data_IF_415406056100
#
_entry.id   IF_415406056100
#
_cell.length_a   1.000
_cell.length_b   1.000
_cell.length_c   1.000
_cell.angle_alpha   90.00
_cell.angle_beta   90.00
_cell.angle_gamma   90.00
#
_symmetry.space_group_name_H-M   'P 1'
#
loop_
_entity.id
_entity.type
_entity.pdbx_description
1 polymer ?
#
# COMPACT_ATOMS: atom_id res chain seq x y z
N UNK A 1 -7.22 -2.48 17.47
CA UNK A 1 -5.64 -2.85 16.18
C UNK A 1 -4.80 -3.16 17.04
N UNK A 2 -4.55 -4.60 16.43
CA UNK A 2 -2.97 -5.07 16.97
C UNK A 2 -1.76 -4.34 16.88
N UNK A 3 -0.86 -3.88 17.85
CA UNK A 3 0.30 -3.36 17.38
C UNK A 3 1.55 -3.94 17.95
N UNK A 4 2.73 -4.73 17.17
CA UNK A 4 3.22 -5.03 18.15
C UNK A 4 4.94 -4.12 17.76
N UNK A 5 5.63 -4.53 19.05
CA UNK A 5 6.57 -3.95 18.85
C UNK A 5 7.50 -4.98 18.87
N UNK A 6 9.01 -4.93 18.23
CA UNK A 6 10.09 -5.94 18.05
C UNK A 6 11.43 -5.25 17.88
N UNK A 7 12.14 -5.86 18.42
CA UNK A 7 13.49 -5.15 19.07
C UNK A 7 13.46 -4.04 19.27
N UNK A 8 12.80 -3.50 19.99
CA UNK A 8 12.59 -2.05 20.70
C UNK A 8 11.74 -1.26 19.63
N UNK A 9 11.09 -1.33 18.34
CA UNK A 9 10.93 -0.81 17.55
C UNK A 9 9.32 -0.75 17.66
N UNK A 10 8.50 0.30 17.84
CA UNK A 10 7.00 0.17 17.49
C UNK A 10 6.19 1.04 16.37
N UNK A 11 5.29 0.55 16.07
CA UNK A 11 4.36 1.03 15.01
C UNK A 11 4.16 2.72 15.64
N UNK A 12 4.28 3.64 14.55
CA UNK A 12 3.81 4.88 14.68
C UNK A 12 2.89 5.30 13.75
N UNK A 13 1.59 5.95 14.45
CA UNK A 13 0.70 5.85 14.10
C UNK A 13 -0.19 7.35 13.88
N UNK A 14 -0.07 8.18 12.65
CA UNK A 14 -0.59 9.47 12.78
C UNK A 14 -2.24 9.49 13.83
N UNK A 15 -2.86 10.25 14.41
CA UNK A 15 -3.72 10.51 15.05
C UNK A 15 -5.04 10.97 13.76
N UNK A 16 -4.95 11.48 12.95
CA UNK A 16 -6.12 11.50 11.90
C UNK A 16 -5.43 10.09 10.47
N UNK A 17 -4.81 9.25 11.27
CA UNK A 17 -5.02 7.80 9.79
C UNK A 17 -5.89 6.84 10.22
N UNK A 18 -6.24 6.21 9.67
CA UNK A 18 -7.39 5.05 10.16
C UNK A 18 -6.47 4.21 9.56
N UNK A 19 -6.87 2.92 10.63
CA UNK A 19 -6.21 1.70 10.75
C UNK A 19 -7.29 0.57 11.47
N UNK A 20 -7.73 -0.32 10.35
CA UNK A 20 -8.74 -1.43 10.94
C UNK A 20 -8.42 -1.77 12.34
N UNK A 21 -10.04 -2.47 12.68
CA UNK A 21 -9.07 -3.11 14.01
C UNK A 21 -8.55 -4.39 13.82
N UNK A 22 -8.99 -4.78 12.99
CA UNK A 22 -8.45 -6.40 12.46
C UNK A 22 -7.09 -6.09 12.00
N UNK A 23 -6.61 -5.08 10.94
CA UNK A 23 -4.83 -4.40 10.82
C UNK A 23 -3.95 -4.89 11.41
N UNK A 24 -2.67 -5.87 11.30
CA UNK A 24 -1.42 -5.99 12.37
C UNK A 24 -0.19 -5.26 11.54
N UNK A 25 -0.04 -4.57 12.78
CA UNK A 25 1.21 -3.64 12.70
C UNK A 25 2.43 -3.93 13.21
N UNK A 26 3.89 -4.79 12.38
CA UNK A 26 4.90 -4.97 13.75
C UNK A 26 5.68 -4.19 13.28
N UNK A 27 6.62 -4.08 14.17
CA UNK A 27 8.25 -3.26 14.11
C UNK A 27 8.33 -1.91 13.44
N UNK A 28 8.90 -1.36 12.44
CA UNK A 28 9.36 -0.11 12.49
C UNK A 28 8.14 0.27 11.17
N UNK A 29 7.21 0.29 11.81
CA UNK A 29 6.02 1.15 10.82
C UNK A 29 5.76 2.35 10.66
N UNK A 30 5.52 2.91 9.92
CA UNK A 30 5.24 4.51 10.64
C UNK A 30 4.15 4.75 9.05
N UNK A 31 2.67 4.74 9.64
CA UNK A 31 1.51 5.64 9.14
C UNK A 31 1.16 6.95 8.88
N UNK A 32 1.65 8.15 8.21
CA UNK A 32 0.83 9.62 8.41
C UNK A 32 -0.09 9.61 7.92
N UNK A 33 -0.36 10.88 8.42
CA UNK A 33 -1.67 11.38 8.37
C UNK A 33 -2.22 11.33 7.01
N UNK A 34 -4.13 10.77 7.68
CA UNK A 34 -4.95 11.16 6.36
C UNK A 34 -4.48 9.34 5.97
N UNK A 35 -3.93 8.80 6.22
CA UNK A 35 -3.22 7.52 5.61
C UNK A 35 -4.15 5.83 6.24
N UNK A 36 -4.48 4.91 5.55
CA UNK A 36 -5.11 4.23 5.95
C UNK A 36 -5.10 2.94 5.38
N UNK A 37 -5.09 2.30 6.61
CA UNK A 37 -4.90 0.17 6.63
C UNK A 37 -6.10 0.01 6.97
N UNK A 38 -6.35 -1.46 6.11
CA UNK A 38 -7.72 -2.10 5.87
C UNK A 38 -7.50 -3.20 6.60
N UNK A 39 -9.01 -3.95 6.69
CA UNK A 39 -9.32 -5.31 7.34
C UNK A 39 -8.40 -5.65 7.11
N UNK A 40 -7.68 -6.80 7.83
CA UNK A 40 -6.31 -7.88 7.92
C UNK A 40 -5.20 -7.64 6.89
N UNK A 41 -5.17 -6.60 6.75
CA UNK A 41 -3.55 -5.74 6.24
C UNK A 41 -2.78 -6.66 7.19
N UNK A 42 -1.15 -6.92 6.73
CA UNK A 42 -0.62 -7.06 7.35
C UNK A 42 0.98 -6.11 6.87
N UNK A 43 1.09 -5.09 7.75
CA UNK A 43 2.78 -4.45 7.78
C UNK A 43 3.79 -4.76 9.01
N UNK A 44 4.90 -5.50 8.50
CA UNK A 44 5.78 -6.26 9.35
C UNK A 44 6.84 -5.82 8.79
N UNK A 45 7.09 -4.85 9.25
CA UNK A 45 8.84 -4.01 9.79
C UNK A 45 9.66 -4.47 10.30
N UNK A 46 10.43 -5.64 10.26
CA UNK A 46 11.13 -6.27 11.74
C UNK A 46 12.88 -6.16 11.31
N UNK A 47 12.92 -6.03 9.85
CA UNK A 47 14.48 -5.82 9.33
C UNK A 47 14.88 -3.98 8.78
N UNK A 48 13.84 -3.55 8.47
CA UNK A 48 13.99 -2.05 7.53
C UNK A 48 12.52 -1.22 7.55
N UNK A 49 12.56 -0.20 8.23
CA UNK A 49 11.24 0.65 7.55
C UNK A 49 10.48 0.26 6.26
N UNK A 50 8.85 0.30 7.44
CA UNK A 50 7.83 0.72 6.22
C UNK A 50 7.20 1.93 6.41
N UNK A 51 6.87 2.94 5.51
CA UNK A 51 6.47 4.12 5.65
C UNK A 51 5.19 4.28 4.40
N UNK A 52 4.35 4.36 5.04
CA UNK A 52 2.85 4.23 4.54
C UNK A 52 3.02 6.09 4.35
N UNK A 53 2.93 6.41 3.65
CA UNK A 53 2.54 8.59 3.31
C UNK A 53 1.58 9.08 3.43
N UNK A 54 1.33 10.40 3.65
CA UNK A 54 -0.08 10.73 3.57
C UNK A 54 -1.10 10.35 2.60
N UNK A 55 -1.94 10.20 3.14
CA UNK A 55 -3.10 9.89 2.01
C UNK A 55 -3.15 8.36 1.56
N UNK A 56 -2.15 7.60 1.65
CA UNK A 56 -2.12 6.79 1.03
C UNK A 56 -2.56 5.62 1.26
N UNK A 57 -3.55 4.55 0.98
CA UNK A 57 -3.99 3.39 1.63
C UNK A 57 -3.84 1.77 0.82
N UNK A 58 -3.67 1.11 2.02
CA UNK A 58 -3.45 -0.53 2.03
C UNK A 58 -4.43 -1.32 2.35
N UNK A 59 -5.29 -1.45 1.19
CA UNK A 59 -6.38 -2.04 1.14
C UNK A 59 -6.27 -3.43 2.18
N UNK A 60 -7.93 -3.96 1.96
CA UNK A 60 -7.80 -5.90 2.72
C UNK A 60 -7.04 -6.52 2.71
N UNK A 61 -6.61 -7.71 3.31
CA UNK A 61 -5.54 -8.40 3.41
C UNK A 61 -4.23 -8.39 2.42
N UNK A 62 -3.91 -6.84 1.92
CA UNK A 62 -3.00 -6.60 1.86
C UNK A 62 -1.55 -7.08 2.83
N UNK A 63 -0.60 -7.50 2.42
CA UNK A 63 0.90 -8.02 2.89
C UNK A 63 1.66 -6.49 2.50
N UNK A 64 2.57 -6.36 3.60
CA UNK A 64 3.70 -5.28 3.28
C UNK A 64 4.78 -5.48 4.15
N UNK A 65 5.82 -6.33 3.45
CA UNK A 65 7.15 -6.40 4.10
C UNK A 65 8.11 -6.22 3.57
N UNK A 66 9.24 -6.22 4.40
CA UNK A 66 10.49 -5.77 4.06
C UNK A 66 11.96 -6.72 4.05
N UNK A 67 12.95 -6.20 3.42
CA UNK A 67 13.98 -7.56 3.70
C UNK A 67 15.37 -6.60 4.35
N UNK A 68 16.43 -7.39 4.75
CA UNK A 68 17.74 -7.08 5.46
C UNK A 68 18.25 -5.61 4.10
N UNK A 69 17.90 -6.13 3.04
CA UNK A 69 18.45 -4.81 2.21
C UNK A 69 17.97 -3.76 1.87
N UNK A 70 16.43 -3.82 2.10
CA UNK A 70 15.68 -2.47 1.62
C UNK A 70 14.35 -2.61 2.51
N UNK A 71 13.76 -1.43 3.08
CA UNK A 71 12.32 -1.11 3.23
C UNK A 71 11.26 -0.98 2.54
N UNK A 72 10.23 -0.76 2.72
CA UNK A 72 8.96 -0.44 1.64
C UNK A 72 8.12 1.02 1.78
N UNK A 73 8.09 1.81 0.97
CA UNK A 73 7.38 3.08 0.98
C UNK A 73 6.62 3.20 0.30
N UNK A 74 5.41 3.37 0.50
CA UNK A 74 4.22 3.46 0.01
C UNK A 74 4.12 5.01 -0.03
N UNK A 75 4.12 5.52 -1.52
CA UNK A 75 4.13 6.84 -1.97
C UNK A 75 3.09 7.94 -1.60
N UNK A 76 2.73 8.90 -1.29
CA UNK A 76 2.08 9.83 -0.79
C UNK A 76 0.21 9.72 -1.90
N UNK A 77 -0.76 9.66 -1.22
CA UNK A 77 -1.79 9.45 -2.18
C UNK A 77 -2.16 7.55 -3.17
N UNK A 78 -0.86 6.97 -2.82
CA UNK A 78 -0.99 5.94 -3.35
C UNK A 78 -2.09 5.11 -2.52
N UNK A 79 -2.49 3.63 -3.50
CA UNK A 79 -3.30 2.77 -3.48
C UNK A 79 -2.46 1.26 -3.59
N UNK A 80 -2.53 0.65 -2.73
CA UNK A 80 -2.16 -1.18 -2.78
C UNK A 80 -3.40 -1.79 -2.20
N UNK A 81 -3.87 -2.46 -3.57
CA UNK A 81 -5.40 -3.07 -3.83
C UNK A 81 -5.68 -4.25 -2.83
N UNK A 82 -6.84 -4.26 -2.90
CA UNK A 82 -6.47 -5.65 -2.36
C UNK A 82 -6.06 -6.66 -2.43
N UNK A 83 -5.57 -7.73 -1.27
CA UNK A 83 -5.16 -9.03 -1.50
C UNK A 83 -3.69 -8.68 -2.13
N UNK A 84 -3.01 -7.62 -1.94
CA UNK A 84 -1.52 -7.51 -2.65
C UNK A 84 -0.69 -8.04 -1.71
N UNK A 85 0.85 -8.15 -2.70
CA UNK A 85 2.01 -8.66 -1.74
C UNK A 85 2.90 -6.97 -2.23
N UNK A 86 2.64 -6.36 -1.10
CA UNK A 86 4.18 -5.33 -1.70
C UNK A 86 5.60 -5.42 -0.83
N UNK A 87 6.73 -5.75 -1.59
CA UNK A 87 8.31 -6.73 -0.39
C UNK A 87 9.41 -5.92 -0.99
N UNK A 88 9.85 -5.28 -0.49
CA UNK A 88 10.59 -4.29 -0.22
C UNK A 88 10.52 -3.85 -1.17
N UNK A 89 9.76 -2.49 -1.28
CA UNK A 89 9.51 -1.95 -2.36
C UNK A 89 9.46 -1.04 -2.71
N UNK A 90 9.44 0.53 -3.41
CA UNK A 90 9.12 1.90 -3.42
C UNK A 90 8.47 2.26 -4.77
N UNK A 91 6.81 2.70 -3.86
CA UNK A 91 6.01 3.20 -4.85
C UNK A 91 6.04 4.25 -4.53
N UNK A 92 6.05 4.92 -5.77
CA UNK A 92 5.79 6.63 -5.59
C UNK A 92 4.25 6.89 -5.98
N UNK A 93 4.36 8.64 -5.88
CA UNK A 93 3.23 9.45 -5.41
C UNK A 93 2.03 9.11 -6.27
N UNK A 94 0.83 9.10 -5.84
CA UNK A 94 -0.71 8.84 -6.60
C UNK A 94 -0.70 7.46 -7.54
N UNK A 95 0.42 6.49 -7.54
CA UNK A 95 0.29 5.37 -8.34
C UNK A 95 -0.49 3.97 -7.63
N UNK A 96 -1.00 3.33 -8.43
CA UNK A 96 -2.23 2.38 -8.18
C UNK A 96 -1.44 1.18 -8.27
N UNK A 97 -1.78 0.36 -7.29
CA UNK A 97 -1.21 -1.89 -7.43
C UNK A 97 -2.57 -1.73 -7.23
N UNK A 98 -2.75 -2.95 -8.61
CA UNK A 98 -4.47 -3.48 -8.81
C UNK A 98 -4.38 -4.54 -7.72
N UNK A 99 -5.77 -5.09 -7.36
CA UNK A 99 -5.89 -5.85 -6.40
C UNK A 99 -5.15 -7.34 -7.31
N UNK A 100 -4.61 -8.46 -5.73
CA UNK A 100 -3.96 -9.43 -6.03
C UNK A 100 -2.53 -9.15 -6.76
N UNK A 101 -2.25 -7.72 -7.24
CA UNK A 101 -1.12 -7.89 -7.48
C UNK A 101 0.34 -8.24 -6.50
N UNK A 102 1.78 -8.82 -7.34
CA UNK A 102 2.75 -8.98 -6.45
C UNK A 102 3.92 -7.69 -6.71
N UNK A 103 4.41 -7.23 -6.06
CA UNK A 103 5.28 -5.95 -6.23
C UNK A 103 6.18 -6.59 -5.31
N UNK A 104 8.09 -7.16 -6.12
CA UNK A 104 8.69 -7.33 -5.73
C UNK A 104 10.07 -6.84 -4.75
N UNK A 105 11.36 -7.81 -4.62
CA UNK A 105 12.03 -6.85 -3.87
C UNK A 105 12.85 -5.42 -5.13
N UNK A 106 13.24 -4.60 -4.55
CA UNK A 106 13.78 -3.65 -5.10
C UNK A 106 13.15 -2.98 -6.46
N UNK A 107 11.88 -2.89 -6.47
CA UNK A 107 11.06 -2.75 -7.40
C UNK A 107 10.73 -1.29 -7.06
N UNK A 108 10.57 0.06 -8.10
CA UNK A 108 9.99 0.87 -8.37
C UNK A 108 9.10 1.23 -9.22
N UNK A 109 7.91 1.51 -8.44
CA UNK A 109 6.92 1.83 -9.22
C UNK A 109 6.28 3.76 -9.39
N UNK A 110 6.71 3.93 -10.55
CA UNK A 110 6.45 5.76 -10.66
C UNK A 110 5.34 6.26 -10.42
N UNK A 111 5.53 7.70 -10.47
CA UNK A 111 4.67 8.58 -9.97
C UNK A 111 3.42 8.38 -11.16
N UNK A 112 2.05 7.89 -10.24
CA UNK A 112 0.65 7.96 -11.08
C UNK A 112 0.80 7.01 -12.04
N UNK A 113 1.54 5.73 -11.86
CA UNK A 113 1.67 4.59 -12.30
C UNK A 113 0.76 3.84 -11.93
N UNK A 114 -0.11 2.07 -12.99
CA UNK A 114 -0.60 1.45 -12.33
C UNK A 114 0.00 0.24 -13.05
N UNK A 115 0.28 -0.93 -11.38
CA UNK A 115 0.04 -2.12 -12.13
C UNK A 115 -0.93 -2.82 -11.84
N UNK A 116 -1.26 -3.62 -12.93
CA UNK A 116 -2.53 -4.17 -13.31
C UNK A 116 -3.14 -5.30 -12.18
N UNK A 117 -4.19 -5.22 -12.14
CA UNK A 117 -5.26 -6.29 -10.89
C UNK A 117 -4.09 -7.97 -11.14
N UNK A 118 -3.87 -8.87 -10.48
CA UNK A 118 -3.02 -9.77 -10.37
C UNK A 118 -1.84 -9.84 -11.43
N UNK A 119 -1.29 -8.62 -11.83
CA UNK A 119 0.26 -8.83 -11.86
C UNK A 119 1.66 -9.26 -10.97
N UNK A 120 2.58 -9.40 -11.59
CA UNK A 120 3.63 -9.90 -11.25
C UNK A 120 4.81 -9.11 -11.23
N UNK A 121 5.47 -8.15 -10.53
CA UNK A 121 6.73 -7.39 -10.94
C UNK A 121 7.58 -7.41 -10.55
N UNK A 122 8.49 -8.60 -11.04
CA UNK A 122 9.98 -8.95 -10.78
C UNK A 122 10.62 -7.91 -10.03
N UNK A 123 11.66 -9.05 -9.07
CA UNK A 123 12.30 -8.14 -8.56
C UNK A 123 13.55 -6.87 -9.45
N UNK A 124 13.46 -6.01 -8.50
CA UNK A 124 14.85 -4.26 -9.57
C UNK A 124 13.89 -4.09 -10.79
N UNK A 125 13.01 -4.11 -10.63
CA UNK A 125 12.16 -3.51 -12.20
C UNK A 125 11.48 -2.62 -12.20
N UNK A 126 12.17 -1.54 -13.23
CA UNK A 126 11.60 0.01 -12.64
C UNK A 126 10.61 0.17 -13.56
N UNK A 127 9.16 0.70 -12.88
CA UNK A 127 7.88 0.91 -13.87
C UNK A 127 7.55 2.53 -13.95
N UNK A 128 8.31 3.56 -14.89
CA UNK A 128 8.16 4.98 -15.22
C UNK A 128 7.13 5.65 -14.47
N UNK A 129 6.86 6.44 -14.48
CA UNK A 129 6.11 7.67 -13.85
C UNK A 129 4.93 7.85 -15.23
N UNK A 130 3.70 7.39 -14.76
CA UNK A 130 2.38 7.54 -16.14
C UNK A 130 2.14 6.02 -16.69
N UNK A 131 3.15 5.07 -16.54
CA UNK A 131 2.98 4.02 -17.23
C UNK A 131 1.84 2.70 -16.72
N UNK A 132 1.43 1.48 -17.62
CA UNK A 132 0.89 1.21 -17.10
C UNK A 132 1.54 -0.21 -17.25
N UNK A 133 1.72 -1.52 -16.56
CA UNK A 133 2.42 -2.40 -15.74
C UNK A 133 1.37 -3.79 -15.99
N UNK A 134 1.40 -4.97 -16.99
CA UNK A 134 0.58 -6.03 -16.69
C UNK A 134 1.13 -7.07 -16.89
N UNK A 135 0.58 -8.45 -16.54
CA UNK A 135 0.91 -9.94 -16.87
C UNK A 135 1.95 -10.34 -15.81
N UNK A 136 2.35 -11.78 -15.60
CA UNK A 136 3.04 -12.59 -14.92
C UNK A 136 4.29 -13.26 -16.18
N UNK A 137 5.19 -12.55 -16.02
CA UNK A 137 5.75 -12.03 -15.13
C UNK A 137 5.53 -10.03 -15.89
N UNK A 138 5.54 -9.27 -15.12
CA UNK A 138 4.66 -7.93 -15.42
C UNK A 138 6.18 -7.09 -16.96
N UNK A 139 5.07 -6.78 -17.91
CA UNK A 139 5.68 -5.74 -18.75
C UNK A 139 5.10 -4.29 -18.60
N UNK A 140 5.52 -3.14 -19.23
CA UNK A 140 5.10 -2.16 -19.73
C UNK A 140 4.30 -2.25 -20.95
N UNK A 141 2.84 -1.73 -20.60
CA UNK A 141 1.92 -1.75 -21.94
C UNK A 141 1.77 -0.87 -22.48
N UNK A 142 2.50 0.48 -21.81
CA UNK A 142 1.94 1.71 -22.65
C UNK A 142 1.70 2.70 -21.39
N UNK A 143 1.03 3.88 -21.89
CA UNK A 143 0.51 5.07 -20.73
C UNK A 143 -0.45 4.58 -20.13
N UNK A 144 -0.68 4.98 -18.76
CA UNK A 144 -2.00 4.98 -18.26
C UNK A 144 -2.94 6.13 -18.60
N UNK A 145 -4.26 5.32 -19.07
CA UNK A 145 -5.38 6.23 -20.11
C UNK A 145 -6.23 5.91 -19.34
N UNK A 146 -7.71 6.62 -20.10
CA UNK A 146 -8.89 6.04 -20.35
C UNK A 146 -9.15 5.94 -18.49
N UNK A 147 -10.41 4.73 -18.45
CA UNK A 147 -10.63 4.50 -17.19
C UNK A 147 -9.79 4.14 -15.88
N UNK A 148 -8.82 3.66 -16.56
CA UNK A 148 -7.24 3.27 -15.90
C UNK A 148 -6.99 4.45 -14.82
N UNK A 149 -6.68 5.48 -15.69
CA UNK A 149 -6.26 6.75 -15.60
C UNK A 149 -7.21 7.78 -14.89
N UNK A 150 -8.65 7.59 -14.80
CA UNK A 150 -9.84 7.86 -13.93
C UNK A 150 -9.70 7.16 -12.48
N UNK A 151 -9.18 5.80 -12.53
CA UNK A 151 -8.93 4.74 -11.16
C UNK A 151 -7.81 5.40 -10.61
N UNK A 152 -6.30 6.05 -10.98
CA UNK A 152 -5.29 6.34 -10.23
C UNK A 152 -5.75 7.54 -9.61
N UNK A 153 -6.61 8.47 -10.50
CA UNK A 153 -6.73 9.83 -9.93
C UNK A 153 -7.73 9.91 -8.83
N UNK A 154 -8.55 9.22 -9.04
CA UNK A 154 -9.79 8.85 -7.79
C UNK A 154 -10.09 8.13 -6.50
N UNK A 155 -9.46 7.06 -6.76
CA UNK A 155 -9.12 5.88 -5.62
C UNK A 155 -8.78 6.61 -4.71
N UNK A 156 -7.56 6.97 -4.44
CA UNK A 156 -6.72 7.98 -2.78
C UNK A 156 -8.28 8.79 -2.50
N UNK A 157 -8.85 9.87 -3.08
CA UNK A 157 -9.83 10.31 -2.55
C UNK A 157 -10.78 9.71 -1.73
N UNK A 158 -11.57 8.24 -2.27
CA UNK A 158 -12.54 7.75 -2.42
C UNK A 158 -11.92 7.24 -1.07
N UNK A 159 -10.87 6.47 -1.01
CA UNK A 159 -10.02 5.83 0.24
C UNK A 159 -9.84 6.54 1.33
N UNK A 160 -9.97 7.98 1.39
CA UNK A 160 -9.57 9.12 2.34
C UNK A 160 -10.93 9.12 2.56
N UNK A 161 -12.22 9.36 1.86
CA UNK A 161 -13.63 9.66 2.54
C UNK A 161 -14.13 8.26 3.20
N UNK A 162 -13.50 7.06 2.43
CA UNK A 162 -13.97 6.10 3.40
C UNK A 162 -13.36 6.03 4.91
N UNK A 163 -11.97 5.61 4.43
CA UNK A 163 -11.57 5.84 5.79
C UNK A 163 -12.34 6.45 7.07
N UNK A 164 -12.70 7.88 6.76
CA UNK A 164 -13.57 8.88 7.95
C UNK A 164 -14.95 8.55 8.34
N UNK A 165 -16.08 7.42 7.64
CA UNK A 165 -16.73 6.99 7.54
C UNK A 165 -16.71 5.47 8.02
N UNK A 166 -15.34 4.87 8.16
CA UNK A 166 -15.37 3.59 8.82
C UNK A 166 -14.82 4.20 10.31
N UNK A 167 -13.85 4.95 10.79
CA UNK A 167 -13.87 5.21 11.93
C UNK A 167 -14.82 5.87 12.52
N UNK A 168 -15.87 6.50 11.94
CA UNK A 168 -16.97 7.20 12.84
C UNK A 168 -18.37 5.92 12.72
N UNK A 169 -18.32 4.94 12.11
CA UNK A 169 -19.79 4.32 11.67
C UNK A 169 -19.59 3.11 11.87
N UNK A 170 -18.26 2.56 11.74
CA UNK A 170 -17.92 0.75 11.77
C UNK A 170 -17.86 0.05 13.24
N UNK A 171 -18.40 -0.50 13.78
CA UNK A 171 -18.94 -1.34 15.12
C UNK A 171 -18.82 -2.62 14.75
N UNK A 172 -18.01 -3.30 15.75
CA UNK A 172 -18.06 -4.78 16.09
C UNK A 172 -19.59 -5.07 16.56
N UNK A 173 -20.36 -5.64 15.95
CA UNK A 173 -21.50 -6.22 16.65
C UNK A 173 -22.00 -8.02 17.03
N UNK A 174 -20.86 -8.94 17.02
CA UNK A 174 -20.50 -9.56 17.56
C UNK A 174 -18.87 -10.09 17.72
N UNK A 175 -18.64 -10.86 18.57
CA UNK A 175 -17.57 -11.62 18.77
C UNK A 175 -17.34 -12.99 18.83
#
# INVERSE_FOLDING_TARGET
MPLFSFEGKSPRVHPTAFVAPTAVLIGDVTIEERASVWYNAVLRGDFNPIVVRRGANVQDCAVVHVTPRGGTEIGAGSTVGHNCTIHAASLGEECLVGNGATVLDGVTVGKRALVAAGCTVPPGMVIPDDMLAVGVPARIAGEVAGGAKRWVQTNPHVYRDLAKRHAAGARLISG
#
